data_IF_325288740701
#
_entry.id   IF_325288740701
#
_cell.length_a   1.000
_cell.length_b   1.000
_cell.length_c   1.000
_cell.angle_alpha   90.00
_cell.angle_beta   90.00
_cell.angle_gamma   90.00
#
_symmetry.space_group_name_H-M   'P 1'
#
loop_
_entity.id
_entity.type
_entity.pdbx_description
1 polymer ?
#
# COMPACT_ATOMS: atom_id res chain seq x y z
N UNK A 1 -8.13 -32.17 -14.36
CA UNK A 1 -8.49 -32.36 -12.83
C UNK A 1 -8.69 -31.54 -11.84
N UNK A 2 -9.80 -31.74 -10.88
CA UNK A 2 -9.98 -30.81 -10.09
C UNK A 2 -9.66 -29.90 -9.16
N UNK A 3 -9.58 -28.56 -9.52
CA UNK A 3 -9.51 -27.28 -8.60
C UNK A 3 -8.93 -28.15 -6.88
N UNK A 4 -7.75 -27.83 -6.45
CA UNK A 4 -7.78 -28.32 -4.95
C UNK A 4 -8.70 -27.92 -3.68
N UNK A 5 -9.32 -26.73 -4.52
CA UNK A 5 -10.53 -26.37 -2.99
C UNK A 5 -11.95 -27.85 -3.41
N UNK A 6 -12.37 -27.73 -4.52
CA UNK A 6 -12.81 -29.07 -5.29
C UNK A 6 -12.55 -30.10 -4.24
N UNK A 7 -11.34 -30.95 -4.63
CA UNK A 7 -10.99 -31.91 -3.52
C UNK A 7 -11.35 -31.49 -2.16
N UNK A 8 -11.21 -30.40 -1.67
CA UNK A 8 -11.24 -30.33 -0.18
C UNK A 8 -12.72 -30.25 0.55
N UNK A 9 -13.54 -29.79 -0.43
CA UNK A 9 -14.67 -30.05 -0.39
C UNK A 9 -15.36 -28.32 0.53
N UNK A 10 -16.24 -27.75 0.36
CA UNK A 10 -17.03 -26.42 0.54
C UNK A 10 -16.87 -26.23 2.09
N UNK A 11 -17.39 -27.53 2.34
CA UNK A 11 -17.10 -27.55 4.53
C UNK A 11 -16.61 -27.08 4.76
N UNK A 12 -15.38 -27.93 4.24
CA UNK A 12 -13.57 -28.21 5.10
C UNK A 12 -12.99 -26.74 4.53
N UNK A 13 -13.36 -26.03 3.40
CA UNK A 13 -12.70 -25.02 2.99
C UNK A 13 -13.27 -23.71 3.94
N UNK A 14 -15.21 -23.48 4.14
CA UNK A 14 -15.11 -22.55 4.48
C UNK A 14 -14.65 -22.48 6.16
N UNK A 15 -14.71 -23.48 6.82
CA UNK A 15 -14.09 -24.13 8.24
C UNK A 15 -12.86 -23.36 8.17
N UNK A 16 -11.73 -23.97 7.58
CA UNK A 16 -10.65 -23.40 7.36
C UNK A 16 -10.32 -21.70 7.17
N UNK A 17 -11.03 -21.33 5.81
CA UNK A 17 -10.92 -19.91 5.98
C UNK A 17 -11.11 -19.20 7.22
N UNK A 18 -12.30 -19.35 7.97
CA UNK A 18 -13.12 -18.74 9.01
C UNK A 18 -11.59 -18.96 10.18
N UNK A 19 -10.98 -19.96 10.12
CA UNK A 19 -9.76 -20.49 11.36
C UNK A 19 -8.84 -19.08 10.69
N UNK A 20 -8.45 -19.27 9.59
CA UNK A 20 -7.43 -18.42 9.35
C UNK A 20 -7.71 -17.04 9.43
N UNK A 21 -8.64 -16.42 9.82
CA UNK A 21 -9.20 -14.54 9.43
C UNK A 21 -9.03 -14.75 11.03
N UNK A 22 -9.86 -15.59 11.61
CA UNK A 22 -9.20 -15.72 13.45
C UNK A 22 -8.03 -15.96 13.70
N UNK A 23 -7.31 -16.56 12.70
CA UNK A 23 -5.82 -16.66 13.63
C UNK A 23 -5.09 -15.40 13.60
N UNK A 24 -5.17 -14.80 12.07
CA UNK A 24 -4.64 -13.57 11.87
C UNK A 24 -4.92 -12.35 13.06
N UNK A 25 -6.30 -12.41 13.45
CA UNK A 25 -7.07 -11.28 14.90
C UNK A 25 -6.16 -11.80 15.82
N UNK A 26 -6.08 -13.13 16.03
CA UNK A 26 -4.95 -13.60 17.45
C UNK A 26 -3.48 -13.26 17.50
N UNK A 27 -2.76 -13.31 16.30
CA UNK A 27 -1.35 -12.61 16.12
C UNK A 27 -1.86 -10.98 16.19
N UNK A 28 -2.17 -10.11 16.15
CA UNK A 28 -2.24 -8.68 15.67
C UNK A 28 -1.97 -8.53 14.15
N UNK A 29 -2.60 -9.27 13.57
CA UNK A 29 -2.54 -9.02 12.07
C UNK A 29 -3.66 -8.65 11.55
N UNK A 30 -3.66 -6.99 11.80
CA UNK A 30 -5.64 -6.46 11.30
C UNK A 30 -5.69 -6.77 9.65
N UNK A 31 -6.39 -7.30 8.94
CA UNK A 31 -7.36 -7.95 7.92
C UNK A 31 -8.29 -7.10 7.55
N UNK A 32 -8.48 -6.60 6.33
CA UNK A 32 -10.04 -6.07 5.38
C UNK A 32 -10.29 -7.75 4.54
N UNK A 33 -11.68 -8.15 5.06
CA UNK A 33 -11.82 -8.72 3.70
C UNK A 33 -12.41 -9.88 4.55
N UNK A 34 -13.14 -10.91 3.44
CA UNK A 34 -14.04 -12.13 4.55
C UNK A 34 -14.07 -12.90 3.22
N UNK A 35 -13.78 -14.31 3.12
CA UNK A 35 -14.19 -15.64 2.47
C UNK A 35 -15.29 -15.79 1.64
N UNK A 36 -16.15 -14.92 2.16
CA UNK A 36 -18.17 -14.93 1.66
C UNK A 36 -17.90 -13.84 0.76
N UNK A 37 -17.02 -12.63 0.28
CA UNK A 37 -16.98 -11.98 -0.95
C UNK A 37 -15.71 -11.61 -1.08
N UNK A 38 -15.09 -11.86 -2.37
CA UNK A 38 -13.96 -10.86 -2.66
C UNK A 38 -14.22 -9.64 -2.45
N UNK A 39 -13.19 -8.42 -2.36
CA UNK A 39 -12.70 -7.19 -2.37
C UNK A 39 -11.07 -6.83 -3.64
N UNK A 40 -11.46 -6.02 -3.85
CA UNK A 40 -10.10 -5.51 -4.59
C UNK A 40 -9.23 -5.15 -4.28
N UNK A 41 -8.02 -5.44 -4.39
CA UNK A 41 -6.83 -4.84 -4.01
C UNK A 41 -5.80 -4.26 -4.94
N UNK A 42 -5.49 -2.87 -5.07
CA UNK A 42 -4.77 -2.22 -5.52
C UNK A 42 -3.22 -2.90 -5.52
N UNK A 43 -2.56 -3.37 -6.83
CA UNK A 43 -1.19 -3.85 -7.26
C UNK A 43 -0.03 -2.95 -7.10
N UNK A 44 1.27 -3.47 -6.93
CA UNK A 44 2.15 -2.20 -7.37
C UNK A 44 2.30 -1.88 -8.69
N UNK A 45 1.39 -2.13 -8.97
CA UNK A 45 1.27 -1.54 -11.05
C UNK A 45 0.18 -0.61 -10.97
N UNK A 46 -0.47 -0.63 -9.72
CA UNK A 46 -1.86 0.01 -10.16
C UNK A 46 -3.28 -0.43 -10.47
N UNK A 47 -2.69 -1.80 -11.00
CA UNK A 47 -4.20 -2.69 -11.26
C UNK A 47 -5.24 -3.39 -9.89
N UNK A 48 -6.09 -3.45 -10.39
CA UNK A 48 -6.97 -3.94 -9.17
C UNK A 48 -6.73 -5.37 -9.46
N UNK A 49 -6.88 -6.27 -8.39
CA UNK A 49 -7.08 -7.43 -8.48
C UNK A 49 -7.95 -8.08 -7.47
N UNK A 50 -8.68 -9.23 -7.55
CA UNK A 50 -9.41 -9.90 -6.82
C UNK A 50 -9.22 -10.65 -5.26
N UNK A 51 -9.06 -10.30 -4.03
CA UNK A 51 -8.44 -10.85 -3.15
C UNK A 51 -9.59 -11.14 -2.19
N UNK A 52 -9.44 -12.20 -1.11
CA UNK A 52 -10.42 -12.14 -0.34
C UNK A 52 -10.31 -11.85 1.35
N UNK A 53 -8.39 -11.87 1.58
CA UNK A 53 -8.27 -10.91 2.53
C UNK A 53 -6.99 -10.04 1.59
N UNK A 54 -6.62 -8.47 2.65
CA UNK A 54 -5.87 -7.55 2.21
C UNK A 54 -5.36 -7.48 3.55
N UNK A 55 -4.15 -6.79 3.98
CA UNK A 55 -3.67 -6.54 5.38
C UNK A 55 -4.52 -4.85 5.44
N UNK A 56 -5.03 -4.58 6.39
CA UNK A 56 -5.65 -3.53 6.68
C UNK A 56 -4.95 -2.08 5.90
N UNK A 57 -3.69 -1.86 6.12
CA UNK A 57 -2.69 -0.87 5.79
C UNK A 57 -2.02 -0.79 4.24
N UNK A 58 -3.15 -1.73 3.19
CA UNK A 58 -2.99 -1.74 1.85
C UNK A 58 -4.58 -1.37 1.33
N UNK A 59 -4.60 -0.79 0.67
CA UNK A 59 -5.95 0.10 -0.07
C UNK A 59 -7.12 -0.97 -1.25
N UNK A 60 -7.78 -1.28 -0.56
CA UNK A 60 -8.39 -1.70 -0.79
C UNK A 60 -10.37 -1.21 -1.35
N UNK A 61 -10.72 -1.87 -2.23
CA UNK A 61 -12.24 -0.97 -3.13
C UNK A 61 -13.37 -2.20 -3.71
N UNK A 62 -14.39 -1.98 -3.52
CA UNK A 62 -15.53 -2.83 -4.14
C UNK A 62 -15.71 -3.21 -5.04
N UNK A 63 -15.03 -2.32 -6.16
CA UNK A 63 -15.17 -2.13 -7.37
C UNK A 63 -14.00 -2.80 -8.27
N UNK A 64 -14.26 -3.59 -9.29
CA UNK A 64 -13.04 -3.94 -10.30
C UNK A 64 -12.41 -3.54 -11.27
N UNK A 65 -13.31 -1.72 -11.25
CA UNK A 65 -13.21 -0.89 -12.47
C UNK A 65 -12.87 0.04 -12.02
N UNK A 66 -12.74 0.56 -10.68
CA UNK A 66 -12.72 1.71 -10.34
C UNK A 66 -12.64 2.07 -8.54
N UNK A 67 -11.53 3.21 -8.59
CA UNK A 67 -10.89 3.95 -7.13
C UNK A 67 -12.52 3.90 -7.00
N UNK A 68 -12.18 4.10 -5.47
CA UNK A 68 -12.97 5.28 -4.71
C UNK A 68 -12.87 7.03 -4.47
N UNK A 69 -11.24 6.98 -5.03
CA UNK A 69 -11.02 8.60 -5.49
C UNK A 69 -11.11 9.18 -6.72
N UNK A 70 -11.30 10.38 -6.76
CA UNK A 70 -11.23 10.83 -8.34
C UNK A 70 -10.03 11.62 -8.08
N UNK A 71 -9.42 12.44 -7.55
CA UNK A 71 -7.92 12.97 -7.15
C UNK A 71 -7.02 12.27 -6.50
N UNK A 72 -5.79 12.07 -6.86
CA UNK A 72 -4.63 11.30 -5.94
C UNK A 72 -3.59 11.91 -6.42
N UNK A 73 -2.47 11.89 -5.24
CA UNK A 73 -1.41 12.31 -5.45
C UNK A 73 0.03 11.21 -5.02
N UNK A 74 0.51 10.85 -6.06
CA UNK A 74 1.54 9.98 -5.76
C UNK A 74 2.94 9.93 -5.40
N UNK A 75 3.84 9.74 -4.09
CA UNK A 75 4.55 10.35 -3.79
C UNK A 75 5.73 8.88 -3.87
N UNK A 76 6.82 9.28 -4.68
CA UNK A 76 7.80 8.58 -4.63
C UNK A 76 9.38 8.97 -4.04
N UNK A 77 10.15 7.91 -3.16
CA UNK A 77 11.46 8.43 -2.82
C UNK A 77 12.09 8.80 -4.07
N UNK A 78 12.97 10.04 -4.68
CA UNK A 78 13.70 10.22 -5.63
C UNK A 78 14.67 9.67 -5.79
N UNK A 79 14.85 7.67 -6.61
CA UNK A 79 15.64 7.24 -7.09
C UNK A 79 15.91 6.18 -6.31
N UNK A 80 14.59 5.55 -5.76
CA UNK A 80 13.49 4.32 -5.53
C UNK A 80 12.75 4.17 -6.79
N UNK A 81 13.78 2.78 -7.48
CA UNK A 81 12.80 2.46 -8.46
C UNK A 81 11.62 1.18 -8.45
N UNK A 82 11.67 0.66 -7.71
CA UNK A 82 10.74 -0.45 -7.06
C UNK A 82 9.16 -0.28 -7.02
N UNK A 83 9.15 1.39 -7.50
CA UNK A 83 7.63 1.92 -7.03
C UNK A 83 7.71 2.47 -8.44
N UNK A 84 6.88 2.29 -9.61
CA UNK A 84 6.49 2.46 -10.80
C UNK A 84 5.06 3.64 -11.16
N UNK A 85 5.84 5.03 -10.32
CA UNK A 85 4.72 5.96 -10.38
C UNK A 85 3.96 5.83 -12.02
N UNK A 86 4.39 5.70 -12.65
CA UNK A 86 3.84 6.47 -13.95
C UNK A 86 2.83 5.23 -14.28
N UNK A 87 3.38 3.66 -13.88
CA UNK A 87 2.64 2.85 -14.80
C UNK A 87 1.30 2.88 -13.36
N UNK A 88 1.53 3.20 -12.29
CA UNK A 88 0.27 3.45 -11.06
C UNK A 88 -0.64 4.93 -11.69
N UNK A 89 0.04 5.68 -11.83
CA UNK A 89 -0.86 6.66 -12.55
C UNK A 89 -1.71 6.48 -13.91
N UNK A 90 -1.24 5.54 -14.93
CA UNK A 90 -1.72 5.23 -16.39
C UNK A 90 -2.57 4.51 -15.80
N UNK A 91 -2.87 3.68 -15.25
CA UNK A 91 -3.70 2.59 -14.64
C UNK A 91 -4.77 3.05 -14.09
N UNK A 92 -4.64 4.12 -12.83
CA UNK A 92 -5.64 4.79 -12.30
C UNK A 92 -6.43 5.94 -13.49
N UNK A 93 -5.71 6.37 -14.52
CA UNK A 93 -6.54 7.55 -15.15
C UNK A 93 -7.46 6.46 -15.85
N UNK A 94 -6.81 4.96 -16.57
CA UNK A 94 -8.06 3.92 -16.97
C UNK A 94 -9.62 4.15 -16.44
N UNK A 95 -9.40 3.88 -14.86
CA UNK A 95 -10.19 3.47 -14.30
C UNK A 95 -10.76 5.14 -13.51
N UNK A 96 -10.83 6.12 -14.22
CA UNK A 96 -11.06 7.24 -13.81
C UNK A 96 -10.65 8.22 -12.46
N UNK A 97 -9.38 7.82 -12.25
CA UNK A 97 -8.79 9.04 -11.27
C UNK A 97 -7.51 9.80 -12.15
N UNK A 98 -7.65 11.12 -11.72
CA UNK A 98 -6.46 11.54 -11.83
C UNK A 98 -5.46 11.54 -10.60
N UNK A 99 -4.21 11.91 -11.13
CA UNK A 99 -3.10 11.14 -10.55
C UNK A 99 -1.88 12.27 -10.94
N UNK A 100 -1.33 12.90 -9.51
CA UNK A 100 -0.25 13.71 -9.95
C UNK A 100 1.41 13.14 -9.63
N UNK A 101 1.90 12.99 -10.14
CA UNK A 101 3.52 12.69 -9.71
C UNK A 101 4.45 13.38 -9.10
N UNK A 102 4.62 12.87 -7.48
CA UNK A 102 5.86 13.87 -7.02
C UNK A 102 7.08 12.78 -6.40
N UNK A 103 8.12 13.59 -6.62
CA UNK A 103 9.70 12.93 -6.45
C UNK A 103 9.87 13.67 -4.98
N UNK A 104 10.45 12.90 -4.01
CA UNK A 104 10.75 13.57 -3.07
C UNK A 104 11.59 13.21 -2.76
N UNK A 105 12.72 14.15 -1.76
CA UNK A 105 13.79 13.94 -0.77
C UNK A 105 14.33 14.81 0.22
N UNK A 106 14.90 14.30 0.63
CA UNK A 106 15.39 15.25 2.12
C UNK A 106 16.72 14.60 2.54
N UNK A 107 17.27 15.35 3.58
CA UNK A 107 18.50 14.94 3.70
C UNK A 107 19.00 13.98 4.57
N UNK A 108 18.14 12.82 5.24
CA UNK A 108 18.24 11.67 5.91
C UNK A 108 18.01 10.84 4.68
N UNK A 109 17.60 11.05 3.49
CA UNK A 109 17.61 9.94 2.49
C UNK A 109 18.97 10.37 1.15
N UNK A 110 20.01 11.39 1.68
CA UNK A 110 20.76 11.88 0.61
C UNK A 110 21.93 10.45 0.73
N UNK A 111 22.48 9.65 2.06
CA UNK A 111 23.13 8.81 1.87
C UNK A 111 22.93 7.68 1.12
N UNK A 112 21.25 6.89 1.12
CA UNK A 112 21.27 6.25 0.55
C UNK A 112 21.06 6.49 -1.01
N UNK A 113 20.91 7.58 -1.30
CA UNK A 113 21.24 8.10 -3.42
C UNK A 113 22.84 8.05 -3.54
N UNK A 114 23.26 8.37 -2.78
CA UNK A 114 24.63 8.42 -2.79
C UNK A 114 25.38 7.15 -3.37
N UNK A 115 24.46 5.94 -2.99
CA UNK A 115 25.17 4.24 -2.72
C UNK A 115 23.56 4.00 -3.40
N UNK A 116 23.10 3.54 -4.65
CA UNK A 116 22.06 3.19 -5.12
C UNK A 116 22.29 1.82 -5.52
N UNK A 117 22.59 0.88 -4.35
CA UNK A 117 22.88 -0.35 -4.12
C UNK A 117 22.04 -0.56 -2.56
N UNK A 118 21.87 0.20 -1.89
CA UNK A 118 21.53 0.65 -0.62
C UNK A 118 20.09 1.20 -0.42
N UNK A 119 19.32 1.81 -1.96
CA UNK A 119 17.99 2.18 -2.39
C UNK A 119 17.14 0.96 -2.40
N UNK A 120 17.28 0.26 -1.40
CA UNK A 120 16.13 -0.55 -0.74
C UNK A 120 15.10 -0.48 0.50
N UNK A 121 13.87 -0.80 0.01
CA UNK A 121 12.46 -0.87 0.75
C UNK A 121 12.91 -0.76 2.12
N UNK A 122 13.85 -1.81 3.01
CA UNK A 122 14.58 -1.86 4.33
C UNK A 122 14.87 -0.93 4.66
N UNK A 123 15.88 -0.51 3.66
CA UNK A 123 17.08 0.83 4.02
C UNK A 123 15.92 1.85 4.16
N UNK A 124 15.09 2.00 3.34
CA UNK A 124 14.28 3.47 3.48
C UNK A 124 13.18 3.53 4.37
N UNK A 125 12.57 2.42 4.88
CA UNK A 125 11.57 2.21 5.85
C UNK A 125 12.70 2.28 7.39
N UNK A 126 14.16 1.90 7.77
CA UNK A 126 14.86 2.25 8.36
C UNK A 126 14.81 3.46 8.23
N UNK A 127 14.97 4.34 7.70
CA UNK A 127 14.82 6.13 7.75
C UNK A 127 13.67 6.74 8.53
N UNK A 128 12.33 5.81 7.96
CA UNK A 128 11.17 6.76 8.73
C UNK A 128 11.25 5.76 9.91
N UNK A 129 12.14 5.01 10.71
CA UNK A 129 12.10 4.71 12.17
C UNK A 129 11.95 5.84 13.08
N UNK A 130 12.73 7.30 12.38
CA UNK A 130 12.91 8.31 13.03
C UNK A 130 11.78 9.25 13.28
N UNK A 131 11.12 9.75 14.50
CA UNK A 131 10.68 10.54 14.08
C UNK A 131 9.90 12.21 13.35
N UNK A 132 11.71 12.63 13.54
CA UNK A 132 12.14 13.78 12.75
C UNK A 132 12.08 13.53 11.44
N UNK A 133 12.27 12.27 10.44
CA UNK A 133 11.76 11.90 9.16
C UNK A 133 10.23 11.95 8.87
N UNK A 134 9.42 11.26 9.76
CA UNK A 134 8.06 11.30 9.46
C UNK A 134 7.55 12.40 9.78
N UNK A 135 8.00 13.38 10.82
CA UNK A 135 7.51 15.24 10.44
C UNK A 135 7.94 15.59 9.29
N UNK A 136 9.62 15.41 8.65
CA UNK A 136 9.70 15.65 7.77
C UNK A 136 8.90 16.07 6.28
N UNK A 137 8.83 14.59 6.30
CA UNK A 137 8.03 13.65 5.46
C UNK A 137 6.55 14.51 5.20
N UNK A 138 5.94 14.40 6.86
CA UNK A 138 4.58 14.70 6.51
C UNK A 138 4.39 16.07 6.11
N UNK A 139 5.27 17.30 6.81
CA UNK A 139 5.06 18.66 6.27
C UNK A 139 5.46 18.63 4.83
N UNK A 140 6.42 17.80 4.43
CA UNK A 140 6.60 17.82 3.00
C UNK A 140 4.77 17.29 2.00
N UNK A 141 4.49 16.10 2.40
CA UNK A 141 3.45 15.54 1.87
C UNK A 141 2.04 16.78 1.85
N UNK A 142 1.87 17.65 3.06
CA UNK A 142 0.82 18.33 2.85
C UNK A 142 1.59 19.47 2.28
N UNK A 143 2.50 19.94 2.05
CA UNK A 143 3.07 21.23 1.02
C UNK A 143 3.08 20.64 -0.15
N UNK A 144 2.88 19.60 -0.68
CA UNK A 144 2.49 19.06 -2.55
C UNK A 144 1.71 18.64 -3.09
N UNK A 145 0.96 17.57 -1.98
CA UNK A 145 -0.10 17.15 -2.64
C UNK A 145 -0.92 18.18 -3.46
N UNK A 146 -1.17 19.48 -2.45
CA UNK A 146 -2.30 19.97 -3.34
C UNK A 146 -4.07 19.50 -2.70
N UNK A 147 -5.10 19.60 -3.22
CA UNK A 147 -6.33 19.38 -3.25
C UNK A 147 -6.48 17.94 -3.77
N UNK A 148 -6.54 16.55 -3.00
CA UNK A 148 -6.61 15.42 -3.36
C UNK A 148 -7.53 14.92 -2.18
N UNK A 149 -7.82 13.48 -2.90
CA UNK A 149 -8.77 12.86 -1.64
C UNK A 149 -7.71 11.60 -1.13
N UNK A 150 -6.92 11.15 -1.80
CA UNK A 150 -6.12 10.08 -1.19
C UNK A 150 -3.83 10.52 -1.84
N UNK A 151 -3.15 10.13 -0.86
CA UNK A 151 -1.88 10.25 -0.90
C UNK A 151 -1.67 8.56 -1.52
N UNK A 152 -0.76 8.27 -2.57
CA UNK A 152 0.08 6.84 -2.74
C UNK A 152 0.93 7.05 -2.36
N UNK A 153 1.55 6.16 -1.45
CA UNK A 153 3.23 6.21 -1.28
C UNK A 153 3.89 4.83 -1.06
N UNK A 154 4.70 4.54 -1.55
CA UNK A 154 5.50 3.19 -2.00
C UNK A 154 5.28 2.31 -0.19
N UNK A 155 5.34 1.08 -0.77
CA UNK A 155 4.93 0.50 1.10
C UNK A 155 6.24 0.19 1.69
N UNK A 156 7.02 0.69 2.14
CA UNK A 156 8.18 1.26 2.46
C UNK A 156 7.68 1.77 4.18
N UNK A 157 6.61 1.96 4.77
CA UNK A 157 6.05 2.38 5.71
C UNK A 157 5.54 1.37 6.79
N UNK A 158 6.00 1.02 7.77
CA UNK A 158 5.86 -0.01 8.34
C UNK A 158 6.18 -1.40 8.51
N UNK A 159 7.01 -1.58 7.87
CA UNK A 159 8.16 -2.55 7.06
C UNK A 159 8.82 -2.85 9.05
N UNK A 160 9.18 -1.85 9.36
CA UNK A 160 10.01 -2.34 10.99
C UNK A 160 9.27 -1.81 11.64
N UNK A 161 7.46 -1.10 11.45
CA UNK A 161 7.34 -0.04 12.35
C UNK A 161 6.28 -0.02 12.23
N UNK A 162 5.00 -0.45 13.10
CA UNK A 162 3.37 -0.54 13.42
C UNK A 162 2.67 1.13 12.81
N UNK A 163 3.41 1.90 13.80
CA UNK A 163 3.23 3.07 13.90
C UNK A 163 3.19 3.93 12.82
N UNK A 164 4.17 4.25 11.93
CA UNK A 164 4.49 4.96 11.21
C UNK A 164 3.72 5.10 10.09
N UNK A 165 2.95 4.31 9.67
CA UNK A 165 1.24 4.81 8.68
C UNK A 165 0.45 5.39 9.38
N UNK A 166 0.21 4.69 10.95
CA UNK A 166 -0.96 5.94 11.88
C UNK A 166 -0.28 7.45 11.87
N UNK A 167 0.72 7.05 11.84
CA UNK A 167 1.04 8.69 12.65
C UNK A 167 1.04 9.50 11.02
N UNK A 168 1.78 9.22 10.32
CA UNK A 168 0.92 10.33 8.41
C UNK A 168 -0.21 10.17 8.41
N UNK A 169 -1.32 8.79 8.52
CA UNK A 169 -2.65 9.64 8.68
C UNK A 169 -3.44 10.21 9.15
N UNK A 170 -2.98 10.73 10.94
CA UNK A 170 -3.43 11.10 11.47
C UNK A 170 -2.89 12.96 11.62
N UNK A 171 -1.78 13.40 10.21
CA UNK A 171 -1.17 14.23 10.45
C UNK A 171 -2.07 14.98 9.06
#
# INVERSE_FOLDING_TARGET
PAHPYVKMGMEVFSRLTGEAERFFEEVGIHMSGSALKNHYRVTPMGTLKPAWLTLKDHPDCDAADRLPWKKIAIFNVLGFLDFYTQFIADEFRKMGTESRIHSFNFPALEYLRKNPTEMRSVNIARMFEKQENLDELATLLKREAGEVEAIVLPAVFGLNQDTALDYLQKR
#
